data_IF_837541284518
#
_entry.id   IF_837541284518
#
_cell.length_a   1.000
_cell.length_b   1.000
_cell.length_c   1.000
_cell.angle_alpha   90.00
_cell.angle_beta   90.00
_cell.angle_gamma   90.00
#
_symmetry.space_group_name_H-M   'P 1'
#
loop_
_entity.id
_entity.type
_entity.pdbx_description
1 polymer ?
#
# COMPACT_ATOMS: atom_id res chain seq x y z
N UNK A 1 -0.03 28.21 17.08
CA UNK A 1 0.60 27.70 16.15
C UNK A 1 0.25 27.32 14.58
N UNK A 2 0.16 27.57 13.06
CA UNK A 2 0.10 27.68 12.29
C UNK A 2 -0.41 26.09 11.81
N UNK A 3 -1.66 25.45 11.57
CA UNK A 3 -2.05 24.64 11.22
C UNK A 3 -1.06 24.07 9.52
N UNK A 4 -0.86 22.57 9.85
CA UNK A 4 -0.59 21.83 8.47
C UNK A 4 -1.48 21.21 7.45
N UNK A 5 -1.31 21.56 6.51
CA UNK A 5 -2.31 20.97 5.51
C UNK A 5 -2.14 20.41 4.63
N UNK A 6 -2.15 18.92 4.94
CA UNK A 6 -1.74 17.50 4.04
C UNK A 6 -3.10 17.42 2.66
N UNK A 7 -2.20 17.43 1.54
CA UNK A 7 -3.54 16.79 0.45
C UNK A 7 -2.92 14.93 0.17
N UNK A 8 -3.37 13.94 0.57
CA UNK A 8 -3.17 12.63 0.20
C UNK A 8 -3.83 11.93 -1.23
N UNK A 9 -2.96 11.98 -2.53
CA UNK A 9 -3.46 11.45 -3.84
C UNK A 9 -3.35 10.20 -3.66
N UNK A 10 -4.19 9.31 -3.79
CA UNK A 10 -4.11 7.84 -3.92
C UNK A 10 -4.07 7.53 -2.84
N UNK A 11 -3.84 5.73 -2.95
CA UNK A 11 -3.85 4.96 -2.32
C UNK A 11 -4.96 4.31 -2.02
N UNK A 12 -5.61 3.18 -2.00
CA UNK A 12 -6.54 2.63 -0.97
C UNK A 12 -6.30 2.48 0.26
N UNK A 13 -6.80 1.11 1.11
CA UNK A 13 -6.62 0.73 2.42
C UNK A 13 -4.91 0.44 2.44
N UNK A 14 -3.61 0.65 1.67
CA UNK A 14 -2.42 0.90 1.77
C UNK A 14 -2.38 2.05 2.90
N UNK A 15 -2.76 3.32 2.65
CA UNK A 15 -2.92 4.63 2.92
C UNK A 15 -3.13 4.70 4.81
N UNK A 16 -3.61 3.87 4.78
CA UNK A 16 -4.03 3.75 6.74
C UNK A 16 -3.22 3.77 8.04
N UNK A 17 -2.07 3.39 7.63
CA UNK A 17 -1.10 3.60 8.58
C UNK A 17 -0.61 4.66 8.35
N UNK A 18 -0.29 5.49 7.42
CA UNK A 18 0.39 7.01 6.93
C UNK A 18 -0.42 8.06 7.26
N UNK A 19 -1.96 7.65 7.00
CA UNK A 19 -2.94 8.89 8.12
C UNK A 19 -2.84 8.21 8.94
N UNK A 20 -3.01 7.57 9.88
CA UNK A 20 -3.14 7.37 11.23
C UNK A 20 -1.60 7.81 12.20
N UNK A 21 -0.42 7.44 11.27
CA UNK A 21 0.69 8.13 11.77
C UNK A 21 0.37 9.80 11.56
N UNK A 22 0.31 10.31 10.50
CA UNK A 22 0.17 11.79 10.59
C UNK A 22 -0.77 12.73 10.96
N UNK A 23 -1.97 11.93 11.40
CA UNK A 23 -3.11 12.31 12.47
C UNK A 23 -2.79 12.32 14.17
N UNK A 24 -1.99 11.76 14.45
CA UNK A 24 -1.08 12.18 15.74
C UNK A 24 -0.96 13.25 16.41
N UNK A 25 0.00 13.97 14.75
CA UNK A 25 0.07 15.62 15.48
C UNK A 25 -1.42 16.41 15.26
N UNK A 26 -2.10 16.29 16.50
CA UNK A 26 -3.13 17.90 16.45
C UNK A 26 -3.24 18.68 15.62
N UNK A 27 -2.12 19.20 14.79
CA UNK A 27 -1.40 20.24 14.02
C UNK A 27 -1.71 20.07 12.28
N UNK A 28 -1.64 18.83 12.13
CA UNK A 28 -1.94 18.25 10.65
C UNK A 28 -3.38 17.75 10.62
N UNK A 29 -3.41 18.55 9.66
CA UNK A 29 -5.29 18.67 8.72
C UNK A 29 -4.88 18.03 7.93
N UNK A 30 -5.62 16.63 7.21
CA UNK A 30 -4.97 15.83 6.56
C UNK A 30 -6.40 15.90 5.00
N UNK A 31 -6.41 16.22 3.63
CA UNK A 31 -7.61 15.77 3.31
C UNK A 31 -7.34 14.67 2.10
N UNK A 32 -7.79 13.83 1.93
CA UNK A 32 -7.76 12.31 0.92
C UNK A 32 -8.36 12.60 -0.24
N UNK A 33 -7.76 12.32 -1.27
CA UNK A 33 -8.09 12.58 -2.98
C UNK A 33 -9.18 11.52 -3.08
N UNK A 34 -10.14 10.87 -3.30
CA UNK A 34 -10.51 9.37 -3.42
C UNK A 34 -11.14 10.45 -4.90
N UNK A 35 -11.53 8.91 -5.93
CA UNK A 35 -12.39 9.22 -7.52
C UNK A 35 -13.95 9.31 -6.95
N UNK A 36 -14.42 10.41 -7.50
CA UNK A 36 -15.93 10.85 -6.87
C UNK A 36 -16.85 9.46 -7.21
N UNK A 37 -16.50 8.84 -8.35
CA UNK A 37 -17.59 7.77 -8.68
C UNK A 37 -17.10 6.59 -8.07
N UNK A 38 -15.89 6.68 -6.80
CA UNK A 38 -15.74 5.62 -6.16
C UNK A 38 -16.08 5.07 -4.91
N UNK A 39 -17.83 5.49 -4.54
CA UNK A 39 -18.22 5.48 -3.04
C UNK A 39 -18.96 3.82 -2.68
N UNK A 40 -19.27 3.92 -1.68
CA UNK A 40 -19.79 2.87 -0.56
C UNK A 40 -20.84 2.65 -1.30
N UNK A 41 -20.96 1.03 -1.51
CA UNK A 41 -22.22 0.53 -2.28
C UNK A 41 -21.62 0.46 -3.86
N UNK A 42 -21.00 0.19 -4.02
CA UNK A 42 -20.18 -0.48 -5.62
C UNK A 42 -20.32 -1.72 -5.71
N UNK A 43 -20.67 -2.25 -6.66
CA UNK A 43 -20.39 -3.85 -6.75
C UNK A 43 -19.38 -4.14 -7.46
N UNK A 44 -18.08 -4.67 -7.28
CA UNK A 44 -17.58 -4.92 -8.55
C UNK A 44 -17.34 -5.33 -9.93
N UNK A 45 -18.10 -5.69 -10.16
CA UNK A 45 -19.03 -5.87 -11.50
C UNK A 45 -19.21 -4.80 -12.54
N UNK A 46 -19.55 -3.77 -11.27
CA UNK A 46 -19.77 -2.08 -12.08
C UNK A 46 -18.50 -0.96 -11.89
N UNK A 47 -17.29 -1.66 -10.74
CA UNK A 47 -16.22 -1.29 -10.65
C UNK A 47 -15.00 -1.69 -12.09
N UNK A 48 -15.18 -2.94 -12.19
CA UNK A 48 -15.03 -3.78 -13.42
C UNK A 48 -14.86 -3.18 -14.75
N UNK A 49 -16.27 -3.13 -15.09
CA UNK A 49 -16.97 -2.41 -16.15
C UNK A 49 -16.43 -0.84 -16.52
N UNK A 50 -16.62 0.01 -15.49
CA UNK A 50 -15.86 1.32 -15.59
C UNK A 50 -14.25 1.28 -15.79
N UNK A 51 -13.40 0.77 -14.89
CA UNK A 51 -11.89 0.32 -15.18
C UNK A 51 -11.16 0.01 -16.44
N UNK A 52 -12.50 -0.76 -16.96
CA UNK A 52 -12.10 -1.69 -18.58
C UNK A 52 -12.70 -1.03 -19.92
N UNK A 53 -13.79 -0.32 -19.51
CA UNK A 53 -14.35 0.08 -20.42
C UNK A 53 -15.50 -0.89 -20.71
N UNK A 54 -15.82 -1.87 -20.18
CA UNK A 54 -16.90 -2.91 -21.01
C UNK A 54 -18.16 -2.30 -20.43
N UNK A 55 -18.67 -2.88 -21.83
CA UNK A 55 -20.24 -2.83 -22.52
C UNK A 55 -21.11 -2.84 -21.33
N UNK A 56 -21.37 -3.49 -20.23
CA UNK A 56 -21.83 -3.64 -19.38
C UNK A 56 -21.14 -4.66 -18.06
N UNK A 57 -21.98 -4.37 -16.96
CA UNK A 57 -21.72 -4.97 -15.78
C UNK A 57 -21.94 -6.32 -15.41
N UNK A 58 -21.93 -6.92 -16.44
CA UNK A 58 -22.48 -8.52 -16.80
C UNK A 58 -21.49 -9.19 -16.83
N UNK A 59 -21.20 -10.31 -16.22
CA UNK A 59 -20.09 -11.74 -16.27
C UNK A 59 -19.73 -12.30 -17.79
N UNK A 60 -20.57 -12.05 -18.45
CA UNK A 60 -20.29 -12.36 -19.90
C UNK A 60 -19.39 -11.32 -20.66
N UNK A 61 -19.93 -9.51 -20.19
CA UNK A 61 -19.28 -9.01 -21.24
C UNK A 61 -17.84 -8.39 -20.62
N UNK A 62 -17.99 -8.37 -19.53
CA UNK A 62 -16.49 -8.61 -18.26
C UNK A 62 -15.35 -9.29 -18.51
N UNK A 63 -15.98 -10.68 -19.56
CA UNK A 63 -14.96 -11.98 -19.23
C UNK A 63 -14.59 -12.09 -21.41
N UNK A 64 -15.63 -11.21 -21.59
CA UNK A 64 -15.51 -11.15 -23.38
C UNK A 64 -13.94 -9.46 -23.24
N UNK A 65 -14.22 -8.36 -22.26
CA UNK A 65 -13.13 -7.17 -22.59
C UNK A 65 -11.69 -7.93 -22.07
N UNK A 66 -11.85 -9.04 -20.91
CA UNK A 66 -10.91 -9.82 -20.50
C UNK A 66 -9.94 -10.52 -21.98
N UNK A 67 -10.96 -11.01 -22.59
CA UNK A 67 -10.30 -11.99 -23.65
C UNK A 67 -9.86 -10.61 -24.89
N UNK A 68 -10.43 -9.54 -25.14
CA UNK A 68 -9.97 -8.25 -25.51
C UNK A 68 -8.24 -8.07 -25.23
N UNK A 69 -8.41 -7.76 -23.80
CA UNK A 69 -7.49 -6.79 -23.61
C UNK A 69 -5.98 -7.99 -23.00
N UNK A 70 -6.65 -8.91 -22.55
CA UNK A 70 -5.00 -10.09 -22.19
C UNK A 70 -5.07 -11.28 -23.03
N UNK A 71 -3.99 -11.14 -22.83
CA UNK A 71 -3.28 -12.41 -23.77
C UNK A 71 -2.75 -13.39 -23.03
N UNK A 72 -3.15 -14.86 -23.30
CA UNK A 72 -3.30 -15.99 -22.20
C UNK A 72 -2.26 -16.94 -23.10
N UNK A 73 -1.27 -17.99 -22.35
CA UNK A 73 -0.23 -18.92 -23.01
C UNK A 73 -1.31 -20.34 -23.27
N UNK A 74 -1.85 -20.12 -22.68
CA UNK A 74 -3.24 -21.44 -23.11
C UNK A 74 -4.44 -21.24 -22.86
N UNK A 75 -5.71 -21.88 -23.25
CA UNK A 75 -6.77 -22.24 -22.82
C UNK A 75 -7.50 -22.32 -21.55
N UNK A 76 -6.64 -23.64 -21.13
CA UNK A 76 -6.11 -23.76 -19.38
C UNK A 76 -6.36 -23.13 -18.38
N UNK A 77 -4.71 -22.26 -18.99
CA UNK A 77 -4.00 -21.30 -17.87
C UNK A 77 -5.52 -20.08 -17.74
N UNK A 78 -6.50 -19.75 -18.99
CA UNK A 78 -6.99 -18.45 -19.54
C UNK A 78 -8.08 -19.05 -18.26
N UNK A 79 -8.58 -20.31 -18.35
CA UNK A 79 -9.69 -20.82 -17.02
C UNK A 79 -9.39 -20.79 -16.01
N UNK A 80 -7.92 -21.20 -15.46
CA UNK A 80 -7.56 -21.46 -14.36
C UNK A 80 -7.58 -19.62 -13.22
N UNK A 81 -7.10 -18.73 -14.41
CA UNK A 81 -6.94 -17.60 -13.96
C UNK A 81 -8.56 -16.62 -13.87
N UNK A 82 -9.28 -16.86 -14.42
CA UNK A 82 -10.26 -17.15 -14.51
C UNK A 82 -11.67 -17.46 -13.33
N UNK A 83 -10.92 -18.38 -13.22
CA UNK A 83 -11.79 -19.40 -12.17
C UNK A 83 -11.15 -18.49 -10.60
N UNK A 84 -9.83 -18.00 -10.46
CA UNK A 84 -9.50 -17.30 -9.43
C UNK A 84 -9.78 -16.25 -9.32
N UNK A 85 -10.59 -14.78 -10.36
CA UNK A 85 -10.76 -13.95 -10.46
C UNK A 85 -11.95 -14.09 -10.20
N UNK A 86 -13.15 -15.29 -10.24
CA UNK A 86 -14.50 -15.41 -10.00
C UNK A 86 -14.21 -15.97 -8.30
N UNK A 87 -13.53 -16.20 -8.24
CA UNK A 87 -13.30 -16.32 -6.26
C UNK A 87 -12.64 -15.55 -5.63
N UNK A 88 -12.29 -14.92 -6.46
CA UNK A 88 -12.12 -13.09 -5.41
C UNK A 88 -13.65 -12.34 -5.82
N UNK A 89 -14.34 -12.67 -6.14
CA UNK A 89 -15.48 -11.95 -6.21
C UNK A 89 -15.83 -10.99 -7.37
N UNK A 90 -14.43 -10.71 -8.24
CA UNK A 90 -14.40 -9.55 -9.28
C UNK A 90 -15.52 -9.42 -9.83
N UNK A 91 -16.19 -10.55 -10.57
CA UNK A 91 -17.39 -10.30 -11.47
C UNK A 91 -18.33 -10.33 -10.55
N UNK A 92 -18.55 -10.47 -9.59
CA UNK A 92 -19.79 -10.55 -8.60
C UNK A 92 -20.58 -9.93 -8.07
N UNK A 93 -22.22 -9.75 -8.02
CA UNK A 93 -23.02 -8.94 -7.36
C UNK A 93 -22.05 -9.00 -5.77
N UNK A 94 -21.70 -9.35 -5.09
CA UNK A 94 -21.53 -9.77 -3.64
C UNK A 94 -19.91 -9.28 -3.29
N UNK A 95 -19.94 -8.62 -1.85
CA UNK A 95 -18.70 -7.97 -1.50
C UNK A 95 -18.25 -8.82 -0.65
N UNK A 96 -18.31 -10.40 -0.36
CA UNK A 96 -18.32 -11.10 0.42
C UNK A 96 -16.53 -11.80 0.15
N UNK A 97 -15.75 -11.17 0.46
CA UNK A 97 -14.14 -11.53 0.75
C UNK A 97 -13.61 -11.24 1.47
N UNK A 98 -12.85 -12.01 3.06
CA UNK A 98 -12.45 -11.48 4.03
C UNK A 98 -10.91 -10.87 3.03
N UNK A 99 -10.35 -9.64 3.23
CA UNK A 99 -9.12 -9.46 2.70
C UNK A 99 -8.42 -10.14 2.70
N UNK A 100 -7.39 -10.84 2.50
CA UNK A 100 -6.21 -11.84 2.79
C UNK A 100 -5.29 -11.52 3.49
N UNK A 101 -4.55 -11.77 4.09
CA UNK A 101 -3.46 -11.09 5.16
C UNK A 101 -2.29 -11.74 3.65
N UNK A 102 -1.71 -10.42 3.26
CA UNK A 102 -0.62 -10.89 2.73
C UNK A 102 0.76 -10.78 3.57
N UNK A 103 0.99 -11.93 3.57
CA UNK A 103 2.68 -12.19 4.41
C UNK A 103 3.88 -11.93 3.42
N UNK A 104 4.35 -10.43 3.98
CA UNK A 104 5.53 -10.15 3.16
C UNK A 104 6.68 -10.82 3.84
N UNK A 105 7.28 -11.66 3.14
CA UNK A 105 8.81 -12.00 3.63
C UNK A 105 9.92 -11.35 3.21
N UNK A 106 10.62 -10.87 4.48
CA UNK A 106 11.41 -9.64 3.98
C UNK A 106 12.99 -10.06 3.32
N UNK A 107 13.61 -8.83 2.59
CA UNK A 107 14.26 -8.88 2.40
C UNK A 107 15.62 -9.23 2.94
N UNK A 108 16.65 -10.15 2.42
CA UNK A 108 17.73 -10.78 2.96
C UNK A 108 18.79 -9.72 2.36
N UNK A 109 19.33 -9.03 3.04
CA UNK A 109 20.65 -8.18 2.43
C UNK A 109 21.58 -8.80 3.04
N UNK A 110 22.50 -9.89 2.11
CA UNK A 110 23.83 -10.48 2.37
C UNK A 110 25.07 -10.07 2.01
N UNK A 111 25.71 -9.39 2.83
CA UNK A 111 26.88 -8.90 3.12
C UNK A 111 28.04 -9.75 3.27
N UNK A 112 29.07 -9.97 3.04
CA UNK A 112 30.20 -11.05 3.58
C UNK A 112 29.98 -11.06 5.27
N UNK A 113 29.90 -12.16 5.71
CA UNK A 113 29.85 -12.03 7.08
C UNK A 113 28.95 -11.42 8.25
N UNK A 114 28.10 -10.62 7.43
CA UNK A 114 26.66 -9.72 7.94
C UNK A 114 25.38 -10.31 7.49
N UNK A 115 24.34 -10.31 8.10
CA UNK A 115 22.81 -10.54 8.40
C UNK A 115 21.91 -9.47 8.16
N UNK A 116 21.08 -8.58 7.81
CA UNK A 116 20.84 -8.37 8.09
C UNK A 116 19.03 -8.03 8.08
N UNK A 117 18.44 -8.73 8.86
CA UNK A 117 16.74 -9.58 8.32
C UNK A 117 15.65 -8.81 9.44
N UNK A 118 14.72 -8.63 8.16
CA UNK A 118 13.01 -7.91 9.28
C UNK A 118 11.97 -9.05 9.05
N UNK A 119 11.74 -9.46 10.19
CA UNK A 119 10.44 -10.23 10.17
C UNK A 119 9.51 -9.31 11.23
N UNK A 120 7.85 -9.35 9.72
CA UNK A 120 6.87 -8.27 10.44
C UNK A 120 5.83 -9.14 10.31
N UNK A 121 5.09 -9.27 10.94
CA UNK A 121 3.71 -9.87 10.95
C UNK A 121 2.66 -9.12 10.93
N UNK A 122 1.62 -8.96 9.90
CA UNK A 122 -0.05 -8.35 10.39
C UNK A 122 -0.62 -8.76 11.72
N UNK A 123 -1.10 -7.58 11.99
CA UNK A 123 -1.77 -7.69 13.52
C UNK A 123 -3.74 -8.50 13.21
N UNK A 124 -4.06 -9.25 13.40
CA UNK A 124 -5.93 -9.69 12.92
C UNK A 124 -6.40 -8.29 13.41
N UNK A 125 -6.91 -7.93 12.21
CA UNK A 125 -8.18 -6.58 13.02
C UNK A 125 -7.11 -5.00 12.82
N UNK A 126 -5.71 -5.12 12.34
CA UNK A 126 -4.65 -4.04 12.72
C UNK A 126 -4.31 -4.36 11.58
N UNK A 127 -3.09 -3.55 11.16
CA UNK A 127 -2.42 -3.35 10.02
C UNK A 127 -1.57 -4.52 9.54
N UNK A 128 -1.85 -4.83 8.01
CA UNK A 128 -0.88 -6.11 7.92
C UNK A 128 0.45 -5.08 7.80
N UNK A 129 1.82 -6.64 7.75
CA UNK A 129 2.91 -6.19 7.63
C UNK A 129 3.54 -5.31 6.55
N UNK A 130 2.60 -5.37 5.27
CA UNK A 130 3.10 -4.71 4.23
C UNK A 130 2.47 -3.03 4.41
N UNK A 131 1.48 -3.09 4.90
CA UNK A 131 0.59 -1.85 5.10
C UNK A 131 1.25 -0.96 5.91
N UNK A 132 1.78 -1.57 6.97
CA UNK A 132 2.92 -0.96 8.74
C UNK A 132 4.03 -0.46 7.95
N UNK A 133 4.79 -1.15 7.58
CA UNK A 133 6.14 -0.95 6.83
C UNK A 133 6.69 0.12 6.28
N UNK A 134 5.18 0.12 4.84
CA UNK A 134 5.32 1.05 3.51
C UNK A 134 4.62 2.37 4.36
N UNK A 135 3.38 2.23 5.31
CA UNK A 135 2.73 3.54 5.54
C UNK A 135 2.98 4.27 6.69
N UNK A 136 4.03 3.55 7.52
CA UNK A 136 4.86 4.47 8.47
C UNK A 136 5.80 5.18 8.17
N UNK A 137 6.95 3.79 7.39
CA UNK A 137 8.04 4.98 6.60
C UNK A 137 7.77 6.48 6.07
N UNK A 138 6.34 5.80 5.14
CA UNK A 138 5.90 7.24 4.45
C UNK A 138 5.34 8.20 5.49
N UNK A 139 5.03 8.17 6.50
CA UNK A 139 4.32 9.18 7.20
C UNK A 139 5.66 9.53 8.22
N UNK A 140 6.10 8.98 8.69
CA UNK A 140 7.92 9.33 9.25
C UNK A 140 8.46 10.27 8.35
N UNK A 141 8.58 9.96 6.90
CA UNK A 141 9.21 10.98 6.33
C UNK A 141 8.52 12.52 5.89
N UNK A 142 7.07 11.99 5.82
CA UNK A 142 6.28 13.26 5.20
C UNK A 142 6.57 14.10 7.05
N UNK A 143 6.35 13.37 8.28
CA UNK A 143 6.51 14.55 9.67
C UNK A 143 7.65 14.70 9.52
N UNK A 144 9.14 14.49 9.05
CA UNK A 144 10.18 14.81 8.93
C UNK A 144 10.60 16.04 8.08
N UNK A 145 9.86 16.10 7.24
CA UNK A 145 9.71 17.06 6.52
C UNK A 145 8.89 18.40 6.46
N UNK A 146 7.84 18.08 7.36
CA UNK A 146 6.64 19.06 8.03
C UNK A 146 7.34 19.52 9.31
N UNK A 147 7.95 19.11 10.15
CA UNK A 147 8.76 19.15 11.41
C UNK A 147 10.14 20.30 10.70
N UNK A 148 10.29 20.45 9.64
CA UNK A 148 11.36 21.78 8.67
C UNK A 148 12.76 20.76 9.43
N UNK A 149 12.95 19.74 9.08
CA UNK A 149 14.03 18.96 10.06
C UNK A 149 15.15 19.13 8.84
N UNK A 150 16.30 19.44 9.29
CA UNK A 150 17.56 20.15 8.32
C UNK A 150 17.75 19.01 7.18
N UNK A 151 18.14 17.74 7.26
CA UNK A 151 18.52 16.70 6.89
C UNK A 151 17.37 16.06 5.21
N UNK A 152 16.26 16.56 5.57
CA UNK A 152 15.07 16.72 5.48
C UNK A 152 14.09 17.50 4.42
N UNK A 153 14.18 18.98 4.59
CA UNK A 153 13.85 19.86 4.28
C UNK A 153 14.51 20.79 3.39
N UNK A 154 15.24 20.00 2.40
CA UNK A 154 16.42 20.88 1.44
C UNK A 154 15.62 20.85 -0.06
N UNK A 155 15.70 22.30 -0.75
CA UNK A 155 14.71 21.57 -2.03
C UNK A 155 15.94 20.63 -3.04
N UNK A 156 15.15 19.63 -3.56
CA UNK A 156 15.59 18.59 -4.54
C UNK A 156 15.08 17.60 -4.67
N UNK A 157 15.44 16.33 -5.53
CA UNK A 157 14.71 15.15 -5.46
C UNK A 157 16.15 14.34 -4.11
N UNK A 158 15.22 13.90 -3.25
CA UNK A 158 15.72 13.59 -2.26
C UNK A 158 15.38 12.08 -1.82
N UNK A 159 16.56 11.28 -1.70
CA UNK A 159 16.31 9.98 -1.28
C UNK A 159 17.30 9.68 -0.09
N UNK A 160 16.55 8.18 0.73
CA UNK A 160 17.60 7.96 2.59
C UNK A 160 18.99 7.38 1.38
N UNK A 161 19.76 8.66 1.39
CA UNK A 161 21.52 7.78 0.83
C UNK A 161 22.39 8.41 2.03
N UNK A 162 21.46 9.66 2.53
CA UNK A 162 22.82 9.67 3.91
C UNK A 162 22.31 9.22 4.96
N UNK A 163 23.21 9.13 6.17
CA UNK A 163 22.74 9.06 7.23
C UNK A 163 22.24 9.74 8.25
N UNK A 164 22.26 11.20 7.62
CA UNK A 164 21.83 12.01 8.30
C UNK A 164 20.26 11.54 8.29
N UNK A 165 19.90 11.19 7.06
CA UNK A 165 17.91 10.86 7.11
C UNK A 165 18.34 9.66 7.32
N UNK A 166 18.73 8.63 7.14
CA UNK A 166 18.84 7.36 7.10
C UNK A 166 18.51 6.99 8.69
N UNK A 167 19.27 7.62 9.76
CA UNK A 167 19.26 7.27 11.17
C UNK A 167 17.88 8.03 11.85
N UNK A 168 17.42 9.54 11.08
CA UNK A 168 15.98 9.31 11.59
C UNK A 168 14.86 8.72 11.35
N UNK A 169 15.02 8.42 9.57
CA UNK A 169 13.73 7.48 9.49
C UNK A 169 14.18 6.23 10.63
N UNK A 170 15.38 5.61 10.54
CA UNK A 170 15.35 4.37 11.16
C UNK A 170 15.13 4.38 12.72
N UNK A 171 15.24 5.65 13.54
CA UNK A 171 15.24 5.34 14.86
C UNK A 171 13.52 5.65 14.97
N UNK A 172 12.55 6.49 14.33
CA UNK A 172 11.22 6.57 14.18
C UNK A 172 10.60 5.23 14.16
N UNK A 173 11.04 4.53 12.84
CA UNK A 173 10.79 3.26 12.43
C UNK A 173 10.85 2.56 13.49
N UNK A 174 11.87 2.17 14.39
CA UNK A 174 12.53 0.78 15.67
C UNK A 174 11.52 1.12 16.32
N UNK A 175 10.84 2.84 17.01
CA UNK A 175 9.98 3.15 18.11
C UNK A 175 8.46 2.83 17.77
N UNK A 176 8.46 2.20 16.42
CA UNK A 176 6.86 1.39 15.64
C UNK A 176 7.17 0.45 16.06
N UNK A 177 7.80 0.02 15.74
CA UNK A 177 8.69 -1.66 16.08
C UNK A 177 9.14 -2.03 14.53
N UNK A 178 9.22 -1.38 13.99
CA UNK A 178 9.83 -1.74 12.19
C UNK A 178 11.33 -1.86 12.77
N UNK A 179 12.18 -2.49 12.97
CA UNK A 179 13.41 -2.96 13.12
C UNK A 179 14.28 -3.86 12.08
N UNK A 180 15.58 -4.07 11.81
CA UNK A 180 16.26 -5.27 11.37
C UNK A 180 17.11 -5.41 12.67
N UNK A 181 17.30 -7.21 12.62
CA UNK A 181 17.87 -8.10 13.26
C UNK A 181 19.63 -7.75 12.93
N UNK A 182 20.80 -7.86 13.31
CA UNK A 182 22.00 -7.69 12.57
C UNK A 182 22.30 -9.30 13.08
N UNK A 183 23.05 -10.16 12.27
CA UNK A 183 23.49 -11.13 12.94
C UNK A 183 25.00 -10.87 11.97
N UNK A 184 25.88 -11.51 12.83
CA UNK A 184 27.50 -11.48 12.40
C UNK A 184 27.69 -12.55 12.64
N UNK A 185 28.45 -13.19 11.27
CA UNK A 185 28.43 -15.15 11.22
C UNK A 185 30.09 -15.12 11.61
#
# INVERSE_FOLDING_TARGET
>A
MPEKKILALGSDMVAKPCVDYLLRDKKNVLTIGSKAWLNEGLKWSHIQQQLTGAASATEVDLLAKVDEVCSFRSPEERSKILAGLKWMGLFAAVRDSPLGTLRSTGQDMQLPGRTSALELFGEPGGYSAMAKSVGLTCGIAIQLLLDDEPASNKPGVIAPYSREICDLIRVRAEAEGVKLVEHTL
#
